data_IF_837960422357
#
_entry.id   IF_837960422357
#
_cell.length_a   1.000
_cell.length_b   1.000
_cell.length_c   1.000
_cell.angle_alpha   90.00
_cell.angle_beta   90.00
_cell.angle_gamma   90.00
#
_symmetry.space_group_name_H-M   'P 1'
#
loop_
_entity.id
_entity.type
_entity.pdbx_description
1 polymer ?
#
# COMPACT_ATOMS: atom_id res chain seq x y z
N UNK A 1 -11.04 -10.50 -2.63
CA UNK A 1 -9.72 -9.46 -2.40
C UNK A 1 -9.01 -10.16 -1.68
N UNK A 2 -7.36 -9.83 -2.78
CA UNK A 2 -6.13 -10.47 -2.33
C UNK A 2 -5.47 -9.59 -1.14
N UNK A 3 -5.35 -9.82 0.39
CA UNK A 3 -5.16 -9.12 1.27
C UNK A 3 -3.44 -8.63 0.73
N UNK A 4 -2.65 -9.57 0.09
CA UNK A 4 -1.11 -9.72 -0.56
C UNK A 4 -1.11 -8.22 -1.40
N UNK A 5 -1.86 -7.57 -2.01
CA UNK A 5 -1.36 -6.98 -3.28
C UNK A 5 -0.87 -5.39 -2.88
N UNK A 6 -1.22 -5.13 -2.12
CA UNK A 6 -1.11 -3.95 -1.22
C UNK A 6 0.70 -3.51 -1.22
N UNK A 7 0.79 -5.43 0.00
CA UNK A 7 2.59 -5.32 0.05
C UNK A 7 3.24 -5.14 -1.33
N UNK A 8 2.77 -6.33 -2.43
CA UNK A 8 3.26 -6.96 -3.34
C UNK A 8 3.21 -5.49 -4.21
N UNK A 9 2.63 -4.26 -4.57
CA UNK A 9 2.87 -3.33 -4.69
C UNK A 9 3.71 -2.21 -4.18
N UNK A 10 3.81 -2.55 -2.99
CA UNK A 10 4.34 -1.41 -2.42
C UNK A 10 6.40 -2.11 -2.23
N UNK A 11 6.47 -2.94 -2.08
CA UNK A 11 7.47 -3.73 -2.56
C UNK A 11 7.81 -3.98 -4.22
N UNK A 12 7.45 -3.86 -5.06
CA UNK A 12 7.76 -3.67 -6.44
C UNK A 12 8.47 -2.52 -6.41
N UNK A 13 9.10 -2.60 -7.68
CA UNK A 13 10.22 -1.32 -8.22
C UNK A 13 9.72 -0.30 -8.44
N UNK A 14 8.32 -0.26 -9.65
CA UNK A 14 7.17 0.69 -9.70
C UNK A 14 6.87 1.55 -9.00
N UNK A 15 6.82 0.87 -7.55
CA UNK A 15 5.66 1.86 -6.73
C UNK A 15 7.37 2.12 -5.53
N UNK A 16 8.49 1.30 -5.24
CA UNK A 16 9.29 1.19 -4.55
C UNK A 16 8.91 1.87 -3.15
N UNK A 17 8.64 1.25 -2.22
CA UNK A 17 8.53 1.36 -1.10
C UNK A 17 7.80 2.52 -0.87
N UNK A 18 6.88 3.52 -1.45
CA UNK A 18 6.51 4.38 -1.18
C UNK A 18 5.78 4.12 0.10
N UNK A 19 5.32 5.39 0.62
CA UNK A 19 4.88 5.71 1.98
C UNK A 19 3.30 5.72 2.04
N UNK A 20 2.82 5.45 3.09
CA UNK A 20 1.33 5.47 3.26
C UNK A 20 0.58 6.28 2.47
N UNK A 21 1.02 7.61 2.71
CA UNK A 21 -0.31 8.70 1.60
C UNK A 21 0.30 8.25 0.49
N UNK A 22 1.28 7.89 -0.17
CA UNK A 22 1.43 7.85 -1.73
C UNK A 22 0.87 6.55 -1.89
N UNK A 23 0.85 5.66 -1.68
CA UNK A 23 0.57 4.31 -1.60
C UNK A 23 -1.31 4.34 -1.86
N UNK A 24 -2.06 5.23 -0.78
CA UNK A 24 -3.18 5.31 -0.89
C UNK A 24 -3.78 6.49 -1.64
N UNK A 25 -2.85 7.24 -2.18
CA UNK A 25 -3.41 8.45 -3.44
C UNK A 25 -3.24 7.39 -5.02
N UNK A 26 -1.88 6.69 -4.80
CA UNK A 26 -2.21 5.90 -5.95
C UNK A 26 -3.40 4.68 -5.93
N UNK A 27 -3.42 3.48 -5.18
CA UNK A 27 -4.25 2.83 -5.30
C UNK A 27 -5.64 3.63 -5.53
N UNK A 28 -5.85 4.44 -4.80
CA UNK A 28 -7.47 4.69 -4.82
C UNK A 28 -8.18 5.57 -6.29
N UNK A 29 -6.64 5.95 -7.02
CA UNK A 29 -7.36 6.13 -8.27
C UNK A 29 -7.38 4.49 -9.46
N UNK A 30 -7.33 3.63 -9.15
CA UNK A 30 -7.29 2.09 -9.30
C UNK A 30 -8.21 0.73 -8.99
N UNK A 31 -8.52 1.51 -7.81
CA UNK A 31 -9.48 0.46 -6.71
C UNK A 31 -10.18 1.22 -5.66
N UNK A 32 -11.55 0.74 -6.19
CA UNK A 32 -12.36 1.39 -5.16
C UNK A 32 -11.93 0.47 -3.72
N UNK A 33 -11.56 0.69 -2.49
CA UNK A 33 -11.36 -0.35 -1.74
C UNK A 33 -11.67 0.83 -0.56
N UNK A 34 -12.64 0.18 0.40
CA UNK A 34 -13.11 0.65 1.81
C UNK A 34 -11.87 0.89 2.67
N UNK A 35 -11.97 1.94 3.28
CA UNK A 35 -10.78 2.48 4.53
C UNK A 35 -9.51 2.17 3.86
N UNK A 36 -9.20 2.37 2.94
CA UNK A 36 -7.74 2.74 2.52
C UNK A 36 -6.74 2.52 3.20
N UNK A 37 -6.67 4.07 3.18
CA UNK A 37 -5.63 4.14 4.30
C UNK A 37 -5.60 3.37 5.57
N UNK A 38 -6.50 3.12 6.10
CA UNK A 38 -6.53 2.04 7.51
C UNK A 38 -5.69 0.50 7.05
N UNK A 39 -6.18 -0.18 5.50
CA UNK A 39 -5.48 -1.05 5.27
C UNK A 39 -4.43 -0.72 4.51
N UNK A 40 -3.83 -0.07 4.18
CA UNK A 40 -2.50 0.45 3.73
C UNK A 40 -1.40 0.57 5.39
N UNK A 41 -2.00 1.23 5.88
CA UNK A 41 -1.37 1.28 7.38
C UNK A 41 -1.18 0.10 8.12
N UNK A 42 -2.18 -0.44 8.06
CA UNK A 42 -2.09 -2.21 8.62
C UNK A 42 -1.29 -2.94 8.04
N UNK A 43 -0.73 -2.86 6.83
CA UNK A 43 -0.36 -3.28 5.76
C UNK A 43 1.00 -3.37 5.75
N UNK A 44 1.24 -1.69 5.73
CA UNK A 44 2.74 -1.20 5.29
C UNK A 44 3.26 -0.58 7.04
N UNK A 45 2.79 -0.97 7.92
CA UNK A 45 3.13 -0.15 9.33
C UNK A 45 4.24 -1.52 9.82
N UNK A 46 4.32 -2.19 9.31
CA UNK A 46 4.90 -3.52 9.75
C UNK A 46 6.25 -3.93 8.65
N UNK A 47 6.40 -2.82 7.80
CA UNK A 47 7.69 -3.22 6.60
C UNK A 47 8.66 -2.89 7.28
N UNK A 48 9.45 -3.40 7.35
CA UNK A 48 10.93 -3.73 7.30
C UNK A 48 12.03 -2.63 6.84
N UNK A 49 11.97 -2.89 5.36
CA UNK A 49 12.49 -2.00 4.46
C UNK A 49 11.93 -0.66 4.63
N UNK A 50 10.88 0.11 5.29
CA UNK A 50 11.01 1.55 5.32
C UNK A 50 11.05 1.11 6.68
N UNK A 51 11.77 1.50 7.78
CA UNK A 51 11.97 1.34 8.87
C UNK A 51 13.59 1.64 9.02
#
# INVERSE_FOLDING_TARGET
>A
MRPDLIKELHESPEYGHAGIEEMVRRLSKVFAIPRMRTKVQEILGNCLACH
#
